data_IF_622507658879
#
_entry.id   IF_622507658879
#
_cell.length_a   1.000
_cell.length_b   1.000
_cell.length_c   1.000
_cell.angle_alpha   90.00
_cell.angle_beta   90.00
_cell.angle_gamma   90.00
#
_symmetry.space_group_name_H-M   'P 1'
#
loop_
_entity.id
_entity.type
_entity.pdbx_description
1 polymer ?
#
# COMPACT_ATOMS: atom_id res chain seq x y z
N UNK A 1 -3.91 -5.52 -12.08
CA UNK A 1 -3.69 -6.57 -10.12
C UNK A 1 -4.29 -7.24 -10.19
N UNK A 2 -3.12 -8.47 -9.72
CA UNK A 2 -3.67 -9.77 -9.28
C UNK A 2 -3.30 -9.85 -7.45
N UNK A 3 -2.87 -9.28 -7.27
CA UNK A 3 -3.09 -8.84 -5.03
C UNK A 3 -1.43 -9.05 -5.05
N UNK A 4 -1.75 -9.93 -3.94
CA UNK A 4 -0.45 -10.62 -3.81
C UNK A 4 0.00 -12.29 -4.77
N UNK A 5 -0.99 -12.40 -5.64
CA UNK A 5 -0.60 -13.57 -6.67
C UNK A 5 0.20 -12.34 -7.89
N UNK A 6 0.42 -11.37 -7.56
CA UNK A 6 0.95 -10.31 -8.63
C UNK A 6 2.43 -11.21 -9.31
N UNK A 7 2.87 -11.40 -10.28
CA UNK A 7 3.90 -11.94 -11.15
C UNK A 7 4.30 -10.77 -12.43
N UNK A 8 4.04 -9.93 -12.90
CA UNK A 8 4.36 -9.00 -14.03
C UNK A 8 5.80 -8.45 -13.35
N UNK A 9 6.84 -8.92 -14.20
CA UNK A 9 8.37 -8.41 -14.02
C UNK A 9 7.66 -6.70 -13.62
N UNK A 10 7.44 -6.26 -14.78
CA UNK A 10 7.48 -4.68 -14.52
C UNK A 10 6.06 -3.74 -13.22
N UNK A 11 5.14 -4.31 -12.48
CA UNK A 11 4.64 -4.41 -11.72
C UNK A 11 5.47 -4.41 -10.35
N UNK A 12 5.95 -5.72 -10.52
CA UNK A 12 6.77 -6.42 -9.35
C UNK A 12 8.07 -4.94 -9.20
N UNK A 13 8.48 -4.64 -9.99
CA UNK A 13 10.24 -3.61 -10.08
C UNK A 13 9.99 -2.39 -9.53
N UNK A 14 8.19 -1.93 -9.81
CA UNK A 14 7.88 -0.39 -9.58
C UNK A 14 7.71 -0.57 -8.22
N UNK A 15 6.61 -1.59 -7.57
CA UNK A 15 6.48 -1.96 -6.27
C UNK A 15 7.71 -2.21 -5.38
N UNK A 16 8.42 -2.97 -5.86
CA UNK A 16 9.99 -2.78 -5.31
C UNK A 16 10.53 -1.24 -4.82
N UNK A 17 10.43 -0.63 -6.34
CA UNK A 17 11.15 1.05 -6.31
C UNK A 17 10.27 1.81 -5.60
N UNK A 18 9.16 1.59 -5.53
CA UNK A 18 8.15 2.43 -4.38
C UNK A 18 8.33 2.35 -2.92
N UNK A 19 8.66 0.82 -2.44
CA UNK A 19 9.11 0.43 -1.13
C UNK A 19 10.46 1.00 -1.03
N UNK A 20 11.35 0.63 -1.53
CA UNK A 20 12.59 1.26 -1.13
C UNK A 20 12.82 2.59 -0.90
N UNK A 21 12.19 3.80 -1.12
CA UNK A 21 11.98 4.98 -0.78
C UNK A 21 11.86 4.90 0.77
N UNK A 22 11.36 4.46 1.45
CA UNK A 22 10.99 3.98 2.91
C UNK A 22 12.22 3.53 3.55
N UNK A 23 13.20 2.73 2.90
CA UNK A 23 14.53 2.20 3.45
C UNK A 23 15.75 3.25 3.90
N UNK A 24 15.46 4.09 2.90
CA UNK A 24 16.84 4.94 2.67
C UNK A 24 17.22 5.61 3.95
N UNK A 25 18.48 6.10 3.91
CA UNK A 25 18.54 6.61 5.89
C UNK A 25 18.29 8.24 6.12
N UNK A 26 18.40 8.66 4.75
CA UNK A 26 17.76 9.99 4.50
C UNK A 26 16.04 10.13 4.83
N UNK A 27 15.57 9.77 4.39
CA UNK A 27 14.35 9.62 5.02
C UNK A 27 13.25 8.69 6.07
N UNK A 28 13.96 8.28 6.99
CA UNK A 28 13.88 7.65 8.24
C UNK A 28 13.71 8.32 8.93
N UNK A 29 11.77 8.13 9.54
CA UNK A 29 10.93 8.48 10.05
C UNK A 29 10.02 9.53 9.35
N UNK A 30 10.43 9.82 7.87
CA UNK A 30 9.90 11.35 7.47
C UNK A 30 8.96 10.07 6.22
N UNK A 31 9.33 9.34 5.64
CA UNK A 31 8.73 8.16 4.59
C UNK A 31 8.25 6.78 5.24
N UNK A 32 6.87 6.82 5.57
CA UNK A 32 6.47 5.41 5.14
C UNK A 32 5.88 4.67 3.80
N UNK A 33 5.82 3.55 3.68
CA UNK A 33 5.56 2.84 2.79
C UNK A 33 4.10 2.15 3.30
N UNK A 34 3.56 1.41 2.15
CA UNK A 34 1.98 0.51 2.71
C UNK A 34 2.16 -0.12 1.34
N UNK A 35 2.21 -1.22 1.75
CA UNK A 35 1.98 -2.56 0.69
C UNK A 35 0.75 -2.59 0.54
N UNK A 36 -0.62 -1.97 -0.47
CA UNK A 36 -1.72 -2.02 -0.79
C UNK A 36 -2.17 -3.20 -1.40
N UNK A 37 -1.13 -4.00 -2.39
CA UNK A 37 -1.37 -5.38 -2.64
C UNK A 37 -1.98 -6.37 -2.03
N UNK A 38 -1.83 -6.36 -0.35
CA UNK A 38 -2.35 -6.97 0.52
C UNK A 38 -4.26 -7.42 0.71
N UNK A 39 -4.63 -5.85 0.54
CA UNK A 39 -6.13 -5.41 0.20
C UNK A 39 -6.57 -5.71 -1.00
N UNK A 40 -6.15 -6.47 -1.73
CA UNK A 40 -6.85 -6.66 -3.10
C UNK A 40 -8.07 -7.49 -2.50
N UNK A 41 -8.85 -7.75 -3.62
CA UNK A 41 -10.12 -8.37 -3.73
C UNK A 41 -10.68 -8.94 -4.86
N UNK A 42 -11.36 -10.13 -4.98
CA UNK A 42 -11.20 -10.60 -6.25
C UNK A 42 -12.42 -10.25 -6.64
N UNK A 43 -12.60 -10.33 -8.44
CA UNK A 43 -14.12 -9.89 -9.09
C UNK A 43 -14.86 -10.28 -8.39
N UNK A 44 -14.93 -11.91 -8.14
CA UNK A 44 -16.06 -12.58 -7.63
C UNK A 44 -16.68 -11.71 -5.96
N UNK A 45 -15.71 -11.32 -5.82
CA UNK A 45 -16.74 -10.76 -4.53
C UNK A 45 -16.19 -9.02 -4.29
N UNK A 46 -16.74 -8.59 -5.27
CA UNK A 46 -16.25 -7.07 -5.78
C UNK A 46 -17.49 -6.40 -6.63
N UNK A 47 -17.70 -5.44 -6.90
CA UNK A 47 -19.00 -4.51 -7.92
C UNK A 47 -18.79 -5.06 -9.15
N UNK A 48 -16.64 -4.67 -9.01
CA UNK A 48 -16.93 -4.71 -11.15
C UNK A 48 -15.41 -5.36 -10.78
N UNK A 49 -15.16 -5.60 -11.90
CA UNK A 49 -14.03 -6.73 -12.72
C UNK A 49 -12.98 -5.93 -13.44
N UNK A 50 -12.88 -4.55 -13.19
CA UNK A 50 -11.93 -3.80 -13.73
C UNK A 50 -10.31 -3.87 -13.29
N UNK A 51 -10.13 -4.45 -12.55
CA UNK A 51 -8.57 -5.21 -12.11
C UNK A 51 -7.37 -3.20 -11.73
N UNK A 52 -8.02 -2.73 -12.51
CA UNK A 52 -6.90 -1.35 -12.83
C UNK A 52 -7.18 -0.34 -11.25
N UNK A 53 -8.88 -0.45 -10.70
CA UNK A 53 -9.19 0.64 -9.73
C UNK A 53 -9.59 -0.64 -8.57
N UNK A 54 -9.07 -1.58 -8.18
CA UNK A 54 -9.41 -2.16 -7.22
C UNK A 54 -11.07 -2.54 -7.26
N UNK A 55 -11.39 -3.60 -8.45
CA UNK A 55 -12.54 -4.03 -8.46
C UNK A 55 -13.46 -2.94 -7.77
N UNK A 56 -13.17 -1.54 -7.64
CA UNK A 56 -14.65 -1.26 -7.31
C UNK A 56 -14.96 -1.64 -5.42
N UNK A 57 -13.80 -2.31 -5.07
CA UNK A 57 -14.29 -3.24 -3.52
C UNK A 57 -14.37 -1.85 -2.70
N UNK A 58 -15.07 -1.45 -2.05
CA UNK A 58 -15.33 -0.72 -0.78
C UNK A 58 -14.18 -0.92 0.44
N UNK A 59 -14.34 -2.67 0.78
CA UNK A 59 -13.57 -2.85 1.64
C UNK A 59 -11.69 -2.43 1.47
N UNK A 60 -11.40 -2.99 0.25
CA UNK A 60 -9.93 -2.58 -0.31
C UNK A 60 -9.67 -1.39 -0.01
N UNK A 61 -10.40 -0.25 -0.49
CA UNK A 61 -10.86 1.42 -0.61
C UNK A 61 -10.56 1.41 0.99
N UNK A 62 -11.10 1.16 2.09
CA UNK A 62 -11.04 1.23 3.16
C UNK A 62 -10.16 0.89 4.13
N UNK A 63 -9.48 -0.37 3.91
CA UNK A 63 -8.23 -0.84 4.26
C UNK A 63 -6.80 -0.10 3.87
N UNK A 64 -7.06 0.32 2.40
CA UNK A 64 -5.76 1.23 2.24
C UNK A 64 -5.60 2.79 2.80
N UNK A 65 -6.89 3.07 2.81
CA UNK A 65 -7.26 4.77 3.88
C UNK A 65 -6.86 4.00 5.47
N UNK A 66 -7.45 2.90 5.93
CA UNK A 66 -7.02 2.88 7.37
C UNK A 66 -5.27 2.58 7.58
N UNK A 67 -4.54 1.62 6.47
CA UNK A 67 -2.84 1.15 6.95
C UNK A 67 -2.32 2.89 6.35
N UNK A 68 -2.42 3.44 5.99
CA UNK A 68 -2.17 4.63 5.48
C UNK A 68 -2.42 5.90 6.96
N UNK A 69 -3.33 5.66 7.04
CA UNK A 69 -3.89 6.82 8.47
C UNK A 69 -2.77 6.37 9.80
N UNK A 70 -3.23 4.82 9.62
CA UNK A 70 -1.54 4.25 11.06
C UNK A 70 -0.43 4.62 10.63
N UNK A 71 -0.20 4.49 9.35
CA UNK A 71 1.38 5.22 8.98
C UNK A 71 1.26 6.25 9.46
N UNK A 72 1.06 7.54 9.09
CA UNK A 72 0.24 8.51 9.51
C UNK A 72 0.62 9.20 10.67
N UNK A 73 0.17 8.72 11.36
CA UNK A 73 -0.15 8.58 12.91
C UNK A 73 1.40 8.47 13.55
N UNK A 74 2.24 7.45 12.83
CA UNK A 74 3.48 7.21 13.79
C UNK A 74 4.53 7.94 13.28
N UNK A 75 4.08 8.32 11.66
CA UNK A 75 5.53 9.46 11.49
C UNK A 75 5.02 10.83 11.75
N UNK A 76 4.13 11.08 12.36
CA UNK A 76 3.43 12.63 13.72
C UNK A 76 3.59 11.85 14.64
N UNK A 77 3.60 10.82 15.68
CA UNK A 77 4.02 10.99 16.75
C UNK A 77 5.08 11.22 17.30
N UNK A 78 5.21 12.56 18.28
CA UNK A 78 6.62 12.65 18.89
C UNK A 78 7.77 11.98 18.75
N UNK A 79 8.73 12.34 18.35
CA UNK A 79 10.32 11.52 18.52
C UNK A 79 10.07 11.79 20.48
N UNK A 80 10.44 10.74 21.02
CA UNK A 80 10.88 11.29 21.94
C UNK A 80 12.39 12.06 22.07
N UNK A 81 12.20 12.96 23.14
CA UNK A 81 13.29 13.94 23.32
C UNK A 81 14.63 12.98 23.18
N UNK A 82 15.50 13.34 22.87
CA UNK A 82 17.01 12.53 23.67
C UNK A 82 17.94 13.78 24.67
#
# INVERSE_FOLDING_TARGET
MSGVEEKHPRALSLMKAQAAVAEYPEFRGTVAFVGTKAFWRDKDVSPTGQAYHWNTNAETYYLIGEAMGHAMKKLCAKKPAE
#
